data_IF_927819530253
#
_entry.id   IF_927819530253
#
_cell.length_a   1.000
_cell.length_b   1.000
_cell.length_c   1.000
_cell.angle_alpha   90.00
_cell.angle_beta   90.00
_cell.angle_gamma   90.00
#
_symmetry.space_group_name_H-M   'P 1'
#
loop_
_entity.id
_entity.type
_entity.pdbx_description
1 polymer ?
#
# COMPACT_ATOMS: atom_id res chain seq x y z
N UNK A 1 -3.40 -24.30 30.12
CA UNK A 1 -3.91 -22.89 29.97
C UNK A 1 -3.70 -22.21 30.25
N UNK A 2 -3.91 -20.78 29.51
CA UNK A 2 -3.65 -19.62 29.04
C UNK A 2 -2.20 -19.23 27.96
N UNK A 3 -2.39 -19.87 26.60
CA UNK A 3 -2.15 -19.26 25.50
C UNK A 3 -3.30 -18.35 24.94
N UNK A 4 -3.90 -18.17 25.14
CA UNK A 4 -5.45 -17.63 24.20
C UNK A 4 -5.23 -16.17 24.28
N UNK A 5 -4.96 -15.69 23.54
CA UNK A 5 -5.71 -14.31 22.76
C UNK A 5 -5.80 -12.95 22.84
N UNK A 6 -5.07 -12.71 22.67
CA UNK A 6 -4.96 -10.80 22.51
C UNK A 6 -6.02 -10.45 21.70
N UNK A 7 -5.45 -11.26 20.36
CA UNK A 7 -5.81 -10.68 19.27
C UNK A 7 -7.03 -11.31 18.40
N UNK A 8 -8.34 -10.69 17.44
CA UNK A 8 -8.91 -11.49 16.46
C UNK A 8 -8.05 -11.69 15.31
N UNK A 9 -7.83 -13.02 15.59
CA UNK A 9 -6.93 -13.43 13.91
C UNK A 9 -8.37 -12.99 12.47
N UNK A 10 -9.37 -13.18 12.41
CA UNK A 10 -10.29 -13.07 11.35
C UNK A 10 -10.33 -11.37 11.32
N UNK A 11 -10.14 -10.60 12.30
CA UNK A 11 -9.86 -8.98 12.02
C UNK A 11 -8.67 -9.12 11.87
N UNK A 12 -7.68 -9.16 11.78
CA UNK A 12 -5.92 -8.83 11.39
C UNK A 12 -6.21 -9.50 10.13
N UNK A 13 -7.05 -10.86 9.61
CA UNK A 13 -6.53 -11.22 8.26
C UNK A 13 -7.52 -10.11 7.64
N UNK A 14 -8.56 -9.57 7.74
CA UNK A 14 -9.45 -8.49 7.33
C UNK A 14 -8.14 -7.05 7.11
N UNK A 15 -7.53 -6.70 8.45
CA UNK A 15 -7.08 -5.60 8.01
C UNK A 15 -5.67 -5.73 7.11
N UNK A 16 -5.26 -6.78 6.82
CA UNK A 16 -4.31 -7.49 6.22
C UNK A 16 -4.84 -7.26 4.64
N UNK A 17 -5.86 -7.81 4.49
CA UNK A 17 -6.28 -7.61 3.24
C UNK A 17 -6.66 -6.27 3.29
N UNK A 18 -7.33 -5.64 3.79
CA UNK A 18 -7.62 -4.03 3.50
C UNK A 18 -6.53 -2.71 3.24
N UNK A 19 -5.17 -3.64 4.06
CA UNK A 19 -3.70 -2.68 3.36
C UNK A 19 -3.66 -2.96 1.77
N UNK A 20 -3.40 -4.35 1.43
CA UNK A 20 -2.85 -4.61 0.21
C UNK A 20 -4.20 -3.63 -0.98
N UNK A 21 -5.01 -4.09 -0.48
CA UNK A 21 -6.47 -2.84 -1.53
C UNK A 21 -5.96 -1.89 -1.30
N UNK A 22 -5.86 -0.83 -0.33
CA UNK A 22 -5.59 0.76 0.21
C UNK A 22 -3.96 0.50 -0.59
N UNK A 23 -2.69 0.08 -0.78
CA UNK A 23 -1.81 -0.67 -1.29
C UNK A 23 -2.11 -0.47 -3.29
N UNK A 24 -2.88 -1.33 -3.65
CA UNK A 24 -3.25 -1.13 -5.00
C UNK A 24 -3.77 0.20 -5.43
N UNK A 25 -4.41 0.46 -4.36
CA UNK A 25 -5.55 2.11 -4.88
C UNK A 25 -4.88 2.99 -5.07
N UNK A 26 -3.54 3.17 -4.24
CA UNK A 26 -2.38 4.20 -4.11
C UNK A 26 -2.06 4.73 -5.92
N UNK A 27 -1.58 2.75 -6.15
CA UNK A 27 -0.64 2.49 -7.63
C UNK A 27 -1.75 3.21 -8.43
N UNK A 28 -2.98 2.52 -8.55
CA UNK A 28 -4.00 3.14 -9.46
C UNK A 28 -4.52 4.37 -9.79
N UNK A 29 -3.99 5.41 -8.55
CA UNK A 29 -4.29 6.94 -8.56
C UNK A 29 -3.22 7.50 -8.84
N UNK A 30 -1.77 7.16 -9.02
CA UNK A 30 -0.48 7.37 -9.11
C UNK A 30 -0.98 7.47 -10.91
N UNK A 31 -0.92 6.27 -11.38
CA UNK A 31 -0.81 6.17 -12.80
C UNK A 31 -2.21 7.03 -13.67
N UNK A 32 -3.48 7.32 -12.92
CA UNK A 32 -4.51 7.77 -13.46
C UNK A 32 -3.95 9.22 -12.87
N UNK A 33 -2.86 9.94 -12.89
CA UNK A 33 -2.63 11.08 -12.39
C UNK A 33 -1.54 11.38 -13.64
N UNK A 34 -0.54 10.57 -13.75
CA UNK A 34 0.44 10.02 -15.02
C UNK A 34 -0.59 10.51 -16.40
N UNK A 35 -1.20 9.69 -16.28
CA UNK A 35 -2.23 9.24 -17.77
C UNK A 35 -3.35 10.73 -17.97
N UNK A 36 -3.43 11.88 -16.83
CA UNK A 36 -4.10 12.86 -17.04
C UNK A 36 -3.17 13.90 -17.49
N UNK A 37 -2.07 13.74 -16.93
CA UNK A 37 -0.69 14.68 -17.05
C UNK A 37 -0.52 14.45 -18.59
N UNK A 38 -0.46 13.61 -19.06
CA UNK A 38 -0.32 13.26 -20.49
C UNK A 38 -0.88 13.98 -20.88
N UNK A 39 -2.45 13.45 -20.88
CA UNK A 39 -3.39 14.26 -21.71
C UNK A 39 -3.88 15.91 -21.71
N UNK A 40 -3.00 16.20 -20.81
CA UNK A 40 -3.17 18.27 -20.64
C UNK A 40 -2.68 19.09 -22.25
N UNK A 41 -3.13 20.01 -22.15
CA UNK A 41 -2.84 20.36 -23.42
C UNK A 41 -1.71 21.95 -22.66
N UNK A 42 -1.42 21.50 -21.54
CA UNK A 42 -0.54 22.23 -20.72
C UNK A 42 1.13 22.42 -21.47
N UNK A 43 1.61 23.07 -21.59
CA UNK A 43 3.41 23.32 -22.15
C UNK A 43 3.91 23.99 -21.65
N UNK A 44 5.73 24.28 -22.07
CA UNK A 44 5.93 25.01 -21.62
C UNK A 44 7.22 24.75 -20.06
N UNK A 45 8.09 25.40 -20.14
CA UNK A 45 9.03 24.49 -18.81
C UNK A 45 8.51 24.40 -17.28
N UNK A 46 7.56 25.04 -17.02
CA UNK A 46 6.74 25.14 -15.77
C UNK A 46 6.34 23.35 -16.08
N UNK A 47 5.37 22.99 -16.93
CA UNK A 47 5.10 21.74 -17.23
C UNK A 47 6.38 20.59 -17.08
N UNK A 48 7.89 20.80 -17.76
CA UNK A 48 8.82 20.24 -17.94
C UNK A 48 9.75 19.85 -16.82
N UNK A 49 9.39 21.20 -15.47
CA UNK A 49 9.40 21.13 -14.12
C UNK A 49 8.65 20.27 -13.36
N UNK A 50 7.44 20.56 -13.40
CA UNK A 50 6.71 19.25 -12.48
C UNK A 50 6.20 17.89 -13.49
N UNK A 51 6.48 17.15 -14.45
CA UNK A 51 6.67 16.13 -14.87
C UNK A 51 8.06 15.77 -14.44
N UNK A 52 9.42 16.41 -14.45
CA UNK A 52 10.60 16.08 -13.70
C UNK A 52 10.25 15.23 -12.50
N UNK A 53 9.67 16.47 -11.60
CA UNK A 53 9.54 16.16 -9.99
C UNK A 53 8.14 15.57 -9.64
N UNK A 54 7.07 14.95 -10.69
CA UNK A 54 5.84 13.72 -10.52
C UNK A 54 7.21 12.54 -10.91
N UNK A 55 7.52 12.35 -12.12
CA UNK A 55 8.12 11.10 -12.31
C UNK A 55 9.33 10.63 -11.29
N UNK A 56 9.95 12.15 -10.86
CA UNK A 56 10.87 11.73 -9.92
C UNK A 56 10.15 11.55 -8.38
N UNK A 57 10.51 12.44 -7.73
CA UNK A 57 10.16 12.81 -6.41
C UNK A 57 8.87 12.06 -5.95
N UNK A 58 8.12 12.13 -6.89
CA UNK A 58 6.75 12.19 -6.19
C UNK A 58 6.09 9.96 -6.44
N UNK A 59 6.67 10.15 -7.54
CA UNK A 59 6.33 8.60 -7.76
C UNK A 59 7.49 7.70 -6.85
N UNK A 60 8.28 7.79 -7.15
CA UNK A 60 9.42 7.30 -5.71
C UNK A 60 8.74 7.37 -4.41
N UNK A 61 8.08 8.40 -3.51
CA UNK A 61 7.94 8.14 -2.57
C UNK A 61 6.38 7.80 -2.80
N UNK A 62 5.50 7.50 -3.71
CA UNK A 62 4.42 6.57 -3.90
C UNK A 62 4.72 5.35 -3.49
N UNK A 63 5.85 5.04 -4.34
CA UNK A 63 6.41 3.47 -4.86
C UNK A 63 6.72 2.88 -2.87
N UNK A 64 7.49 4.05 -2.49
CA UNK A 64 7.83 3.51 -0.54
C UNK A 64 6.59 3.44 0.13
N UNK A 65 5.64 4.25 0.42
CA UNK A 65 5.08 4.19 1.07
C UNK A 65 4.08 2.79 0.28
N UNK A 66 3.66 2.56 -0.56
CA UNK A 66 2.84 0.93 -1.27
C UNK A 66 3.84 0.14 -0.66
N UNK A 67 4.99 0.21 -0.98
CA UNK A 67 5.66 -1.42 -0.40
C UNK A 67 5.55 -1.07 1.37
N UNK A 68 5.74 -0.32 2.01
CA UNK A 68 5.49 -0.35 3.19
C UNK A 68 4.21 -0.89 3.96
N UNK A 69 2.89 -0.03 3.11
CA UNK A 69 1.42 -0.56 3.36
C UNK A 69 1.54 -2.31 3.17
N UNK A 70 2.01 -2.39 1.94
CA UNK A 70 2.25 -3.94 1.33
C UNK A 70 2.93 -4.73 2.82
N UNK A 71 3.74 -4.47 2.91
CA UNK A 71 4.83 -5.31 3.57
C UNK A 71 3.93 -5.29 5.32
N UNK A 72 3.39 -4.26 5.78
CA UNK A 72 2.99 -3.92 7.28
C UNK A 72 1.77 -5.24 7.07
N UNK A 73 0.77 -4.90 6.19
CA UNK A 73 0.29 -5.81 5.41
C UNK A 73 -0.30 -7.49 6.05
N UNK A 74 1.16 -7.61 5.13
CA UNK A 74 2.24 -8.97 4.95
C UNK A 74 2.55 -9.73 6.51
N UNK A 75 2.80 -8.50 7.25
CA UNK A 75 3.20 -9.04 8.60
C UNK A 75 1.90 -9.06 9.48
N UNK A 76 1.09 -8.08 9.55
CA UNK A 76 -0.41 -8.46 10.39
C UNK A 76 -0.77 -10.10 9.93
N UNK A 77 -0.75 -10.33 8.45
CA UNK A 77 -1.07 -11.80 7.96
C UNK A 77 -0.49 -12.64 8.84
N UNK A 78 1.01 -12.58 8.58
CA UNK A 78 1.60 -14.16 9.27
C UNK A 78 1.68 -13.89 10.72
N UNK A 79 1.12 -12.80 11.47
CA UNK A 79 0.95 -12.50 12.95
C UNK A 79 -0.36 -13.46 13.59
N UNK A 80 -1.10 -13.47 12.33
CA UNK A 80 -2.56 -13.91 12.73
C UNK A 80 -2.59 -15.41 11.42
N UNK A 81 -1.93 -16.00 11.33
CA UNK A 81 -1.58 -17.67 10.79
C UNK A 81 -0.89 -18.25 12.14
N UNK A 82 0.55 -17.86 12.62
CA UNK A 82 1.28 -18.00 13.87
C UNK A 82 0.21 -18.08 14.47
N UNK A 83 -0.82 -17.19 15.14
CA UNK A 83 -1.19 -17.75 16.65
C UNK A 83 -3.12 -18.78 15.90
N UNK A 84 -3.09 -18.70 14.92
CA UNK A 84 -3.88 -19.88 14.67
C UNK A 84 -3.54 -21.07 14.95
N UNK A 85 -2.03 -21.50 14.14
CA UNK A 85 -0.75 -22.75 14.35
C UNK A 85 -1.33 -23.28 16.33
N UNK A 86 -0.65 -21.62 16.65
CA UNK A 86 -0.46 -22.16 18.57
C UNK A 86 -1.99 -22.27 19.00
N UNK A 87 -2.80 -21.84 18.42
CA UNK A 87 -4.06 -21.92 18.94
C UNK A 87 -4.72 -23.79 18.88
N UNK A 88 -4.23 -24.52 18.15
CA UNK A 88 -4.67 -25.58 17.42
C UNK A 88 -3.82 -26.45 17.48
N UNK A 89 -2.66 -26.28 18.25
CA UNK A 89 -1.37 -27.51 18.79
C UNK A 89 -1.61 -27.86 20.49
#
# INVERSE_FOLDING_TARGET
MAGMVGMNVEEVRNLSRHMDSVATQIEQAARQITSLMSSTTWVGNDRTAFEGDWTGQHMTAISHVVTAVRQAGQVAGRNADDQEQVANG
#
